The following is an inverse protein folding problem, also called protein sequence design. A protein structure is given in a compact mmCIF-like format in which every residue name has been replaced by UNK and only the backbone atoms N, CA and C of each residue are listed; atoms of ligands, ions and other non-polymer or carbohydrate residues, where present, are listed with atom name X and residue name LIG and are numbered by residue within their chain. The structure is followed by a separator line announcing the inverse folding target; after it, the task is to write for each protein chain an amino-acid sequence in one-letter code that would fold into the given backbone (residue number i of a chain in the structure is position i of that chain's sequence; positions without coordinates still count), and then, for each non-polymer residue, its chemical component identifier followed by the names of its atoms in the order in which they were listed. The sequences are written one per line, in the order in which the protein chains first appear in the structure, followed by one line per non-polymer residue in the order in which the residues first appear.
data_IF_239491212545
#
_entry.id   IF_239491212545
#
_cell.length_a   1.000
_cell.length_b   1.000
_cell.length_c   1.000
_cell.angle_alpha   90.00
_cell.angle_beta   90.00
_cell.angle_gamma   90.00
#
_symmetry.space_group_name_H-M   'P 1'
#
loop_
_entity.id
_entity.type
_entity.pdbx_description
1 polymer ?
#
# COMPACT_ATOMS: atom_id res chain seq x y z
N UNK A 1 1.66 3.25 -24.60
CA UNK A 1 2.50 1.82 -23.93
C UNK A 1 2.04 2.32 -22.70
N UNK A 2 1.89 0.63 -21.89
CA UNK A 2 2.08 0.38 -20.59
C UNK A 2 3.34 0.04 -19.73
N UNK A 3 3.37 1.13 -18.94
CA UNK A 3 4.83 1.39 -18.67
C UNK A 3 5.15 0.23 -17.54
N UNK A 4 6.42 -0.16 -17.89
CA UNK A 4 7.19 -1.29 -16.84
C UNK A 4 6.85 -1.46 -15.55
N UNK A 5 5.87 -1.59 -14.78
CA UNK A 5 5.83 -1.63 -13.31
C UNK A 5 6.85 -2.42 -12.36
N UNK A 6 7.49 -1.48 -11.40
CA UNK A 6 8.44 -1.79 -10.31
C UNK A 6 8.28 -3.30 -10.11
N UNK A 7 7.54 -3.87 -9.30
CA UNK A 7 6.93 -4.75 -9.27
C UNK A 7 7.90 -5.97 -10.24
N UNK A 8 7.57 -6.16 -11.74
CA UNK A 8 7.98 -6.95 -12.62
C UNK A 8 9.77 -6.52 -13.05
N UNK A 9 10.07 -5.29 -12.21
CA UNK A 9 11.58 -5.47 -12.43
C UNK A 9 11.98 -6.25 -11.04
N UNK A 10 11.75 -5.94 -10.32
CA UNK A 10 12.03 -6.64 -9.22
C UNK A 10 12.04 -8.01 -8.95
N UNK A 11 10.72 -8.56 -9.59
CA UNK A 11 10.87 -9.94 -10.19
C UNK A 11 11.71 -10.90 -11.34
N UNK A 12 12.27 -10.08 -12.25
CA UNK A 12 13.15 -10.37 -12.80
C UNK A 12 14.36 -10.42 -12.32
N UNK A 13 14.93 -9.14 -11.08
CA UNK A 13 16.04 -9.24 -10.37
C UNK A 13 16.28 -10.67 -9.63
N UNK A 14 15.14 -10.86 -8.81
CA UNK A 14 15.06 -11.96 -8.39
C UNK A 14 15.42 -13.17 -8.88
N UNK A 15 14.97 -13.26 -10.04
CA UNK A 15 15.50 -14.63 -11.11
C UNK A 15 16.41 -14.44 -11.26
N UNK A 16 17.22 -13.19 -11.63
CA UNK A 16 18.27 -12.84 -12.16
C UNK A 16 19.64 -13.52 -10.79
N UNK A 17 19.44 -13.24 -9.57
CA UNK A 17 20.12 -13.54 -8.14
C UNK A 17 19.59 -14.88 -7.88
N UNK A 18 19.00 -15.50 -8.81
CA UNK A 18 18.67 -16.79 -8.48
C UNK A 18 20.09 -17.94 -9.32
N UNK A 19 19.60 -16.70 -10.60
CA UNK A 19 20.23 -17.36 -11.45
C UNK A 19 21.93 -17.57 -11.43
N UNK A 20 22.23 -16.25 -11.12
CA UNK A 20 23.63 -15.67 -10.75
C UNK A 20 23.33 -16.84 -9.36
N UNK A 21 23.73 -17.12 -8.43
CA UNK A 21 23.74 -17.81 -7.41
C UNK A 21 24.36 -19.38 -7.49
N UNK A 22 23.21 -19.91 -8.46
CA UNK A 22 23.89 -21.29 -9.03
C UNK A 22 25.19 -21.25 -10.31
N UNK A 23 25.54 -20.36 -10.29
CA UNK A 23 26.76 -20.09 -11.43
C UNK A 23 27.70 -19.72 -10.23
N UNK A 24 27.70 -18.97 -9.02
CA UNK A 24 29.01 -18.65 -8.49
C UNK A 24 28.95 -20.11 -7.57
N UNK A 25 27.97 -21.18 -7.27
CA UNK A 25 28.30 -22.05 -6.62
C UNK A 25 28.96 -23.19 -7.81
N UNK A 26 28.12 -23.17 -8.42
CA UNK A 26 28.49 -24.14 -10.14
C UNK A 26 30.34 -23.90 -9.74
N UNK A 27 30.91 -22.44 -10.38
CA UNK A 27 32.29 -22.07 -9.86
C UNK A 27 33.02 -22.91 -9.17
N UNK A 28 32.84 -22.60 -7.92
CA UNK A 28 33.36 -23.01 -7.06
C UNK A 28 33.29 -25.22 -6.77
N UNK A 29 32.24 -25.63 -7.29
CA UNK A 29 32.07 -26.95 -6.96
C UNK A 29 30.70 -27.42 -7.95
N UNK A 30 31.01 -27.93 -9.34
CA UNK A 30 30.16 -28.62 -9.76
C UNK A 30 28.77 -29.41 -9.80
N UNK A 31 29.35 -30.17 -8.81
CA UNK A 31 28.74 -31.61 -8.26
C UNK A 31 27.89 -30.67 -6.92
N UNK A 32 28.31 -30.11 -6.56
CA UNK A 32 27.65 -29.56 -5.09
C UNK A 32 26.43 -28.94 -5.75
N UNK A 33 26.83 -28.11 -7.03
CA UNK A 33 25.48 -26.80 -7.06
C UNK A 33 24.76 -27.35 -7.70
N UNK A 34 25.52 -28.98 -8.59
CA UNK A 34 24.06 -29.87 -9.44
C UNK A 34 22.81 -30.84 -8.17
N UNK A 35 23.67 -30.82 -7.07
CA UNK A 35 23.18 -31.53 -5.90
C UNK A 35 22.07 -31.19 -5.30
N UNK A 36 22.26 -29.77 -4.66
CA UNK A 36 21.43 -29.18 -4.10
C UNK A 36 20.91 -28.00 -4.50
N UNK A 37 21.05 -27.66 -5.68
CA UNK A 37 20.19 -26.23 -6.35
C UNK A 37 19.79 -26.10 -7.92
N UNK A 38 18.62 -26.21 -7.90
CA UNK A 38 17.99 -26.21 -9.60
C UNK A 38 17.93 -24.52 -9.66
N UNK A 39 18.12 -23.83 -10.46
CA UNK A 39 18.04 -22.07 -10.75
C UNK A 39 16.61 -22.35 -10.97
N UNK A 40 16.20 -23.64 -11.96
CA UNK A 40 14.89 -23.53 -12.55
C UNK A 40 13.84 -23.21 -11.30
N UNK A 41 13.66 -24.32 -10.28
CA UNK A 41 13.16 -24.57 -9.18
C UNK A 41 12.74 -23.17 -8.56
N UNK A 42 14.55 -22.30 -8.27
CA UNK A 42 14.39 -21.43 -7.05
C UNK A 42 14.11 -19.79 -8.62
N UNK A 43 14.04 -20.14 -9.28
CA UNK A 43 13.70 -18.92 -10.15
C UNK A 43 12.23 -18.42 -10.11
N UNK A 44 11.77 -19.95 -10.68
CA UNK A 44 9.76 -20.18 -10.39
C UNK A 44 9.25 -19.69 -8.68
N UNK A 45 9.43 -20.09 -8.08
CA UNK A 45 9.77 -19.66 -6.58
C UNK A 45 9.28 -18.10 -5.83
N UNK A 46 10.66 -18.01 -6.53
CA UNK A 46 11.24 -16.63 -6.60
C UNK A 46 9.80 -15.33 -7.26
N UNK A 47 9.78 -16.14 -8.55
CA UNK A 47 8.49 -15.07 -9.84
C UNK A 47 7.16 -15.38 -8.64
N UNK A 48 6.76 -16.56 -8.31
CA UNK A 48 5.87 -17.11 -7.54
C UNK A 48 5.37 -16.17 -6.34
N UNK A 49 6.49 -15.88 -5.54
CA UNK A 49 6.48 -15.29 -4.26
C UNK A 49 6.21 -13.83 -3.70
N UNK A 50 7.18 -13.42 -4.98
CA UNK A 50 6.96 -11.65 -5.31
C UNK A 50 5.73 -11.06 -5.71
N UNK A 51 5.44 -10.51 -4.87
CA UNK A 51 4.15 -9.51 -5.13
C UNK A 51 4.12 -8.08 -4.41
N UNK A 52 3.17 -7.26 -5.10
CA UNK A 52 3.12 -6.09 -5.02
C UNK A 52 3.61 -5.34 -3.63
N UNK A 53 3.49 -5.78 -2.62
CA UNK A 53 3.63 -4.87 -1.33
C UNK A 53 4.40 -6.56 -0.41
N UNK A 54 4.99 -6.15 0.49
CA UNK A 54 5.73 -6.88 1.08
C UNK A 54 5.03 -7.87 1.96
N UNK A 55 3.55 -7.50 2.44
CA UNK A 55 2.85 -8.38 3.05
C UNK A 55 2.27 -9.59 2.02
N UNK A 56 1.73 -9.39 1.19
CA UNK A 56 1.35 -10.40 0.19
C UNK A 56 2.37 -11.05 -0.34
N UNK A 57 3.64 -10.56 -0.02
CA UNK A 57 4.86 -11.48 -0.85
C UNK A 57 5.26 -12.48 0.01
N UNK A 58 4.95 -12.55 1.20
CA UNK A 58 5.19 -12.76 3.02
C UNK A 58 4.39 -14.16 2.89
N UNK A 59 2.84 -13.71 2.66
CA UNK A 59 1.65 -15.10 2.15
C UNK A 59 2.06 -15.82 1.23
N UNK A 60 2.19 -15.63 0.01
CA UNK A 60 2.85 -16.38 -1.10
C UNK A 60 4.10 -16.93 -1.08
N UNK A 61 4.78 -16.45 -0.06
CA UNK A 61 6.08 -17.02 0.74
C UNK A 61 5.48 -18.36 1.27
N UNK A 62 4.92 -18.12 2.27
CA UNK A 62 4.44 -19.35 3.40
C UNK A 62 3.24 -20.18 2.50
N UNK A 63 2.89 -20.27 1.78
CA UNK A 63 2.15 -21.11 0.68
C UNK A 63 3.07 -21.55 -0.33
N UNK A 64 3.43 -21.06 -1.02
CA UNK A 64 5.04 -21.46 -1.47
C UNK A 64 5.91 -22.91 -0.79
N UNK A 65 6.60 -22.36 0.22
CA UNK A 65 7.30 -23.30 1.02
C UNK A 65 6.32 -24.45 2.35
N UNK A 66 5.25 -24.39 2.54
CA UNK A 66 4.30 -25.05 3.25
C UNK A 66 4.02 -26.39 2.02
N UNK A 67 3.52 -26.10 0.52
CA UNK A 67 3.29 -26.73 -0.81
C UNK A 67 4.65 -27.37 -0.98
N UNK A 68 5.40 -26.96 -1.13
CA UNK A 68 6.66 -27.47 -1.55
C UNK A 68 7.07 -28.74 -0.68
N UNK A 69 7.02 -28.36 0.56
CA UNK A 69 7.43 -29.48 2.01
C UNK A 69 6.61 -30.73 1.54
N UNK A 70 5.02 -30.83 1.52
CA UNK A 70 4.39 -31.89 1.96
C UNK A 70 4.10 -32.00 0.37
N UNK A 71 3.96 -31.44 -0.59
CA UNK A 71 4.28 -32.08 -2.11
C UNK A 71 5.56 -32.81 -2.23
N UNK A 72 6.85 -32.34 -1.76
CA UNK A 72 8.10 -33.01 -1.56
C UNK A 72 7.90 -34.25 -0.95
N UNK A 73 7.34 -34.66 0.17
CA UNK A 73 7.40 -35.51 0.79
C UNK A 73 6.80 -36.77 0.59
N UNK A 74 5.78 -36.16 0.29
CA UNK A 74 4.25 -37.01 -0.53
C UNK A 74 4.60 -37.79 -1.53
N UNK A 75 5.66 -37.17 -2.73
CA UNK A 75 5.83 -37.41 -4.13
C UNK A 75 7.17 -38.66 -3.07
N UNK A 76 8.34 -38.35 -2.71
CA UNK A 76 8.81 -39.38 -2.16
C UNK A 76 8.19 -40.79 -1.66
N UNK A 77 7.32 -40.23 -1.19
CA UNK A 77 6.52 -41.89 -0.27
C UNK A 77 5.81 -42.13 -1.47
N UNK A 78 5.87 -41.86 -2.64
CA UNK A 78 4.60 -42.72 -3.56
C UNK A 78 5.86 -43.29 -4.46
N UNK A 79 6.88 -42.82 -4.78
CA UNK A 79 7.86 -43.21 -5.62
C UNK A 79 8.53 -44.46 -5.16
N UNK A 80 9.04 -44.17 -3.92
CA UNK A 80 9.50 -45.25 -2.84
C UNK A 80 7.93 -46.63 -3.02
N UNK A 81 7.25 -46.57 -2.36
CA UNK A 81 6.12 -47.14 -2.45
C UNK A 81 5.78 -47.91 -3.55
N UNK A 82 6.23 -47.06 -4.86
CA UNK A 82 5.93 -47.53 -6.30
C UNK A 82 7.20 -48.31 -6.28
N UNK A 83 8.40 -48.67 -6.18
CA UNK A 83 9.24 -49.08 -6.39
C UNK A 83 9.62 -50.11 -5.78
N UNK A 84 8.86 -50.78 -4.45
CA UNK A 84 9.02 -51.74 -3.61
C UNK A 84 7.74 -52.86 -3.86
N UNK A 85 6.53 -51.88 -4.30
CA UNK A 85 5.62 -52.82 -4.42
C UNK A 85 5.04 -53.30 -5.57
N UNK A 86 5.17 -52.13 -6.38
CA UNK A 86 4.41 -52.84 -8.47
C UNK A 86 5.68 -52.33 -9.24
N UNK A 87 6.89 -52.25 -8.79
CA UNK A 87 8.09 -51.86 -9.56
C UNK A 87 7.92 -53.99 -9.61
N UNK A 88 8.52 -53.83 -11.48
CA UNK A 88 8.45 -55.04 -11.99
C UNK A 88 9.72 -55.40 -12.31
N UNK A 89 10.81 -55.60 -12.10
CA UNK A 89 12.18 -55.45 -12.24
C UNK A 89 13.13 -56.17 -13.49
N UNK A 90 12.07 -57.03 -14.14
CA UNK A 90 12.65 -57.36 -15.58
C UNK A 90 12.63 -56.48 -16.76
N UNK A 91 13.46 -56.12 -17.41
CA UNK A 91 13.65 -55.40 -18.25
C UNK A 91 13.40 -55.50 -19.96
N UNK A 92 12.05 -55.73 -19.85
CA UNK A 92 11.65 -55.80 -21.50
C UNK A 92 10.56 -54.32 -22.32
N UNK A 93 10.69 -54.38 -22.89
CA UNK A 93 9.91 -53.21 -23.47
C UNK A 93 8.58 -53.46 -23.57
N UNK A 94 7.81 -54.25 -23.32
CA UNK A 94 6.29 -54.83 -22.91
C UNK A 94 6.07 -54.38 -21.44
N UNK A 95 6.92 -54.66 -20.44
CA UNK A 95 6.94 -54.57 -18.75
C UNK A 95 7.51 -52.93 -18.68
N UNK A 96 8.44 -52.43 -19.03
CA UNK A 96 8.75 -51.11 -18.85
C UNK A 96 7.46 -50.23 -19.54
N UNK A 97 6.91 -50.53 -20.41
CA UNK A 97 5.77 -50.03 -20.62
C UNK A 97 4.55 -49.96 -19.73
N UNK A 98 4.48 -51.25 -18.89
CA UNK A 98 3.46 -51.53 -18.26
C UNK A 98 3.35 -50.86 -16.91
N UNK A 99 4.90 -50.72 -16.34
CA UNK A 99 5.43 -50.58 -15.43
C UNK A 99 5.54 -48.79 -15.20
N UNK A 100 5.47 -48.12 -16.43
CA UNK A 100 5.39 -46.67 -16.55
C UNK A 100 3.86 -46.22 -16.71
N UNK A 101 2.53 -47.47 -16.97
CA UNK A 101 1.41 -46.86 -16.49
C UNK A 101 0.93 -47.40 -15.49
N UNK A 102 1.29 -48.27 -15.03
CA UNK A 102 1.01 -48.46 -13.50
C UNK A 102 1.37 -46.89 -12.63
N UNK A 103 2.74 -46.51 -12.70
CA UNK A 103 3.14 -45.73 -11.81
C UNK A 103 2.53 -44.58 -12.57
N UNK A 104 2.30 -44.14 -13.59
CA UNK A 104 0.86 -43.00 -13.76
C UNK A 104 0.03 -43.26 -13.52
N UNK A 105 -0.82 -43.96 -13.32
CA UNK A 105 -2.10 -44.31 -12.81
C UNK A 105 -1.90 -44.31 -11.20
N UNK A 106 -0.89 -44.89 -10.55
CA UNK A 106 -0.66 -44.53 -8.91
C UNK A 106 -0.29 -43.27 -8.67
N UNK A 107 0.13 -42.39 -9.39
CA UNK A 107 0.11 -40.93 -9.59
C UNK A 107 -0.61 -40.01 -9.22
N UNK A 108 -1.41 -40.27 -10.45
CA UNK A 108 -2.86 -39.56 -10.55
C UNK A 108 -3.66 -39.74 -9.37
N UNK A 109 -3.87 -41.02 -8.96
CA UNK A 109 -4.68 -41.28 -7.87
C UNK A 109 -4.32 -40.78 -6.48
N UNK A 110 -2.83 -40.61 -6.39
CA UNK A 110 -2.29 -40.05 -5.15
C UNK A 110 -2.69 -38.96 -4.89
N UNK A 111 -3.09 -38.02 -5.81
CA UNK A 111 -3.34 -36.98 -5.98
C UNK A 111 -4.49 -36.53 -5.43
N UNK A 112 -5.70 -37.51 -4.75
CA UNK A 112 -6.88 -37.24 -4.02
C UNK A 112 -6.79 -37.39 -2.69
N UNK A 113 -6.01 -38.26 -2.30
CA UNK A 113 -5.29 -38.15 -0.74
C UNK A 113 -4.34 -37.08 -0.55
N UNK A 114 -3.88 -37.02 -1.39
CA UNK A 114 -2.88 -35.65 -1.29
C UNK A 114 -3.42 -34.47 -1.32
N UNK A 115 -4.71 -33.76 -1.87
CA UNK A 115 -5.28 -32.72 -1.99
C UNK A 115 -6.28 -33.15 -0.46
N UNK A 116 -6.58 -33.89 -0.26
CA UNK A 116 -7.62 -33.80 1.07
C UNK A 116 -6.55 -34.02 2.25
N UNK A 117 -5.26 -34.50 2.45
CA UNK A 117 -4.39 -34.13 3.28
C UNK A 117 -4.24 -32.33 3.39
N UNK A 118 -3.99 -31.76 2.72
CA UNK A 118 -3.71 -30.16 2.53
C UNK A 118 -5.07 -29.57 2.97
N UNK A 119 -6.48 -29.79 3.16
CA UNK A 119 -7.41 -29.49 3.39
C UNK A 119 -7.30 -30.17 5.70
N UNK A 120 -7.42 -30.92 5.07
CA UNK A 120 -7.03 -31.68 6.75
C UNK A 120 -6.03 -30.70 7.80
N UNK A 121 -5.00 -30.33 7.25
CA UNK A 121 -4.10 -29.24 7.67
C UNK A 121 -4.29 -27.90 7.51
N UNK A 122 -5.83 -27.77 6.97
CA UNK A 122 -6.38 -25.96 6.92
C UNK A 122 -5.11 -25.42 5.79
N UNK A 123 -4.39 -25.77 4.96
CA UNK A 123 -3.18 -25.54 4.24
C UNK A 123 -3.97 -25.14 2.50
N UNK A 124 -5.70 -25.09 2.91
CA UNK A 124 -6.19 -25.23 1.05
C UNK A 124 -5.09 -24.12 -0.09
N UNK A 125 -5.06 -23.05 0.62
CA UNK A 125 -4.31 -22.19 -0.64
C UNK A 125 -3.09 -22.74 -0.90
N UNK A 126 -2.55 -23.90 -0.10
CA UNK A 126 -1.00 -24.02 -1.03
C UNK A 126 -1.48 -25.36 -1.71
N UNK A 127 -2.73 -25.96 -1.91
CA UNK A 127 -2.89 -27.13 -2.90
C UNK A 127 -2.49 -27.17 -3.95
N UNK A 128 -2.74 -26.19 -4.68
CA UNK A 128 -1.96 -26.08 -6.22
C UNK A 128 -0.57 -26.45 -6.26
N UNK A 129 0.65 -25.38 -4.94
CA UNK A 129 1.55 -25.74 -4.58
C UNK A 129 2.40 -27.22 -4.36
N UNK A 130 1.58 -27.69 -3.42
CA UNK A 130 1.52 -29.23 -2.88
C UNK A 130 1.54 -30.29 -4.39
N UNK A 131 0.40 -29.73 -5.52
CA UNK A 131 0.13 -30.76 -6.27
C UNK A 131 1.38 -30.54 -7.59
N UNK A 132 1.67 -29.13 -7.74
CA UNK A 132 3.00 -28.85 -8.89
C UNK A 132 4.40 -29.22 -8.00
N UNK A 133 4.61 -29.61 -6.74
CA UNK A 133 5.84 -30.19 -6.21
C UNK A 133 5.36 -31.10 -6.37
N UNK A 134 5.03 -32.10 -6.35
CA UNK A 134 4.43 -33.48 -6.14
C UNK A 134 4.83 -33.91 -7.19
N UNK A 135 4.01 -33.71 -8.32
CA UNK A 135 4.12 -33.68 -9.53
C UNK A 135 5.70 -33.84 -10.33
N UNK A 136 6.41 -32.60 -9.92
CA UNK A 136 7.67 -32.38 -10.27
C UNK A 136 8.65 -33.43 -9.66
N UNK A 137 8.59 -34.22 -8.45
CA UNK A 137 9.10 -34.87 -8.18
C UNK A 137 8.95 -36.71 -8.55
N UNK A 138 7.55 -36.98 -9.16
CA UNK A 138 7.34 -38.11 -9.48
C UNK A 138 7.47 -37.70 -11.17
N UNK A 139 7.49 -36.81 -11.81
CA UNK A 139 7.67 -37.18 -12.96
C UNK A 139 8.50 -36.83 -13.98
N UNK A 140 9.06 -35.28 -13.11
CA UNK A 140 10.15 -34.64 -13.77
C UNK A 140 11.50 -35.51 -14.03
N UNK A 141 12.69 -35.00 -14.96
CA UNK A 141 13.54 -35.75 -15.72
C UNK A 141 14.17 -35.52 -14.00
N UNK A 142 15.01 -36.37 -13.60
CA UNK A 142 15.74 -36.64 -12.20
C UNK A 142 17.56 -35.80 -12.47
N UNK A 143 17.79 -35.74 -13.76
CA UNK A 143 19.05 -35.52 -13.93
C UNK A 143 19.98 -36.37 -13.66
N UNK A 144 19.80 -37.56 -13.24
CA UNK A 144 20.52 -38.70 -12.49
C UNK A 144 20.58 -38.95 -11.04
N UNK A 145 19.71 -37.93 -10.39
CA UNK A 145 19.68 -38.00 -9.29
C UNK A 145 19.04 -38.94 -8.50
N UNK A 146 19.15 -39.59 -7.05
CA UNK A 146 18.54 -40.79 -6.27
C UNK A 146 17.09 -39.43 -6.18
N UNK A 147 16.20 -40.06 -6.03
CA UNK A 147 14.88 -39.75 -5.59
C UNK A 147 14.55 -39.02 -4.39
N UNK A 148 15.39 -38.93 -3.16
CA UNK A 148 15.74 -38.42 -2.12
C UNK A 148 16.47 -36.82 -1.97
N UNK A 149 17.55 -37.13 -2.86
CA UNK A 149 18.58 -35.64 -3.21
C UNK A 149 17.74 -35.17 -4.48
N UNK A 150 16.84 -35.58 -5.36
CA UNK A 150 16.15 -34.66 -6.02
C UNK A 150 15.27 -34.02 -5.38
N UNK A 151 13.94 -34.87 -4.29
CA UNK A 151 13.41 -33.89 -3.36
C UNK A 151 13.93 -33.07 -2.82
N UNK A 152 15.30 -33.27 -1.61
CA UNK A 152 15.76 -31.92 -1.34
C UNK A 152 16.25 -31.33 -1.94
N UNK A 153 16.82 -31.18 -3.38
CA UNK A 153 17.12 -30.11 -4.04
C UNK A 153 15.72 -29.20 -4.62
N UNK A 154 14.98 -29.52 -4.46
CA UNK A 154 13.79 -29.64 -5.14
C UNK A 154 13.21 -28.45 -4.23
N UNK A 155 12.91 -28.87 -2.80
CA UNK A 155 12.85 -28.24 -1.40
C UNK A 155 13.23 -26.77 -1.02
N UNK A 156 14.58 -27.34 -0.98
CA UNK A 156 15.55 -26.75 -0.52
C UNK A 156 15.90 -25.01 -1.71
N UNK A 157 16.09 -25.48 -3.15
CA UNK A 157 16.14 -24.59 -4.09
C UNK A 157 14.51 -23.63 -4.02
N UNK A 158 13.35 -24.11 -4.12
CA UNK A 158 11.99 -23.75 -3.40
C UNK A 158 12.26 -22.18 -2.25
N UNK A 159 12.77 -22.95 -1.49
CA UNK A 159 12.74 -22.11 -0.14
C UNK A 159 14.16 -21.32 -0.53
N UNK A 160 14.96 -21.24 -0.94
CA UNK A 160 16.22 -20.13 -1.59
C UNK A 160 15.41 -19.23 -2.60
N UNK A 161 14.75 -19.65 -3.14
CA UNK A 161 13.56 -19.03 -4.15
C UNK A 161 13.14 -17.70 -3.73
N UNK A 162 12.05 -18.43 -2.59
CA UNK A 162 11.14 -17.71 -1.73
C UNK A 162 12.04 -16.78 -1.38
N UNK A 163 12.98 -16.89 -0.34
CA UNK A 163 14.12 -16.30 1.13
C UNK A 163 14.52 -14.91 -0.45
N UNK A 164 15.07 -14.83 -1.49
CA UNK A 164 15.70 -14.33 -2.34
C UNK A 164 13.97 -12.94 -3.38
N UNK A 165 13.12 -13.65 -3.12
CA UNK A 165 12.38 -12.86 -3.61
C UNK A 165 11.78 -11.90 -1.88
N UNK A 166 12.06 -12.16 -0.86
CA UNK A 166 11.07 -11.55 0.07
C UNK A 166 12.52 -10.58 0.71
N UNK A 167 13.43 -11.13 0.14
CA UNK A 167 14.94 -9.98 0.26
C UNK A 167 14.81 -8.68 -0.68
N UNK A 168 14.29 -8.87 -1.97
CA UNK A 168 14.19 -8.10 -3.31
C UNK A 168 13.31 -7.43 -3.01
N UNK A 169 12.04 -7.90 -2.91
CA UNK A 169 10.93 -6.82 -2.18
C UNK A 169 11.03 -5.84 -1.44
N UNK A 170 11.92 -6.31 0.09
CA UNK A 170 12.00 -5.21 1.04
C UNK A 170 12.86 -4.70 0.94
N UNK A 171 13.89 -3.85 -0.67
CA UNK A 171 14.61 -3.53 -0.88
C UNK A 171 13.45 -1.98 -1.57
N UNK A 172 13.48 -1.07 -0.97
CA UNK A 172 12.57 -0.06 -1.00
C UNK A 172 13.53 0.97 -2.15
N UNK A 173 13.16 1.00 -3.54
CA UNK A 173 14.33 1.90 -4.87
C UNK A 173 13.31 3.42 -3.86
N UNK A 174 14.18 3.84 -4.17
CA UNK A 174 13.96 5.64 -3.74
C UNK A 174 12.80 6.18 -4.99
N UNK A 175 11.26 6.44 -4.67
CA UNK A 175 10.87 6.65 -5.78
C UNK A 175 11.10 8.17 -6.16
N UNK A 176 11.16 8.20 -7.42
CA UNK A 176 11.44 9.76 -8.01
C UNK A 176 9.87 10.89 -7.29
N UNK A 177 9.89 11.28 -6.47
CA UNK A 177 9.28 12.07 -5.29
C UNK A 177 8.76 12.67 -6.80
N UNK A 178 7.17 13.34 -7.18
CA UNK A 178 6.93 13.77 -8.30
C UNK A 178 6.66 14.83 -6.95
N UNK A 179 7.43 16.13 -7.09
CA UNK A 179 7.15 17.29 -6.61
C UNK A 179 5.95 18.21 -7.49
N UNK A 180 5.32 17.85 -8.40
CA UNK A 180 4.66 18.97 -9.42
C UNK A 180 3.11 18.77 -9.25
N UNK A 181 2.52 17.56 -8.25
CA UNK A 181 1.41 17.38 -7.71
C UNK A 181 1.02 18.09 -6.51
N UNK A 182 0.04 19.35 -6.41
CA UNK A 182 -0.31 19.66 -5.70
C UNK A 182 -2.02 19.41 -4.89
N UNK A 183 -1.30 19.21 -3.58
CA UNK A 183 -2.30 18.30 -3.18
C UNK A 183 -3.28 19.57 -2.14
N UNK A 184 -4.79 19.22 -2.79
CA UNK A 184 -5.59 20.62 -1.75
C UNK A 184 -6.61 19.73 -0.72
N UNK A 185 -6.87 19.71 0.13
CA UNK A 185 -7.61 19.11 0.32
C UNK A 185 -8.18 20.30 2.22
N UNK A 186 -9.85 20.05 2.27
CA UNK A 186 -10.45 20.48 3.11
C UNK A 186 -10.25 19.86 4.60
N UNK A 187 -10.75 20.54 5.55
CA UNK A 187 -10.61 20.13 7.09
C UNK A 187 -12.23 20.32 7.43
N UNK A 188 -12.94 21.09 7.54
CA UNK A 188 -14.59 20.39 7.95
C UNK A 188 -14.72 19.27 7.12
N UNK A 189 -15.45 18.05 7.49
CA UNK A 189 -15.84 16.67 7.59
C UNK A 189 -14.78 16.07 6.09
N UNK A 190 -13.47 16.61 6.38
CA UNK A 190 -12.32 15.71 5.95
C UNK A 190 -11.04 15.30 6.63
N UNK A 191 -10.33 16.22 6.88
CA UNK A 191 -9.03 16.39 7.59
C UNK A 191 -9.62 16.25 9.32
N UNK A 192 -11.26 16.81 9.64
CA UNK A 192 -11.71 16.81 10.75
C UNK A 192 -12.70 15.90 10.46
N UNK A 193 -12.93 15.02 11.45
CA UNK A 193 -13.94 13.90 11.64
C UNK A 193 -14.60 14.11 12.58
N UNK A 194 -14.43 14.13 13.76
CA UNK A 194 -15.18 14.69 15.16
C UNK A 194 -14.89 16.49 15.99
N UNK A 195 -13.66 16.21 16.31
CA UNK A 195 -13.05 16.69 17.80
C UNK A 195 -12.58 18.39 16.72
N UNK A 196 -12.74 18.47 15.80
CA UNK A 196 -12.47 20.50 15.21
C UNK A 196 -10.90 20.25 15.47
N UNK A 197 -10.03 19.09 15.66
CA UNK A 197 -8.81 19.03 15.68
C UNK A 197 -7.73 17.91 14.38
N UNK A 198 -7.15 18.57 14.34
CA UNK A 198 -6.29 16.98 13.53
C UNK A 198 -5.36 16.05 14.70
N UNK A 199 -6.21 14.75 14.38
CA UNK A 199 -5.18 13.47 15.52
C UNK A 199 -3.86 13.98 15.31
N UNK A 200 -3.13 13.03 16.21
CA UNK A 200 -1.92 12.80 16.01
C UNK A 200 -0.96 12.59 14.88
N UNK A 201 -1.80 11.35 14.37
CA UNK A 201 -1.39 10.75 13.58
C UNK A 201 -1.81 11.37 12.14
N UNK A 202 -3.04 12.07 11.71
CA UNK A 202 -2.48 13.07 11.04
C UNK A 202 -1.71 14.16 10.66
N UNK A 203 -1.64 14.72 11.95
CA UNK A 203 -0.27 15.53 12.28
C UNK A 203 0.80 15.57 11.96
N UNK A 204 1.35 14.03 12.54
CA UNK A 204 2.33 13.65 11.89
C UNK A 204 2.70 13.34 10.81
N UNK A 205 1.93 12.74 10.00
CA UNK A 205 1.82 12.18 8.61
C UNK A 205 1.92 13.34 7.64
N UNK A 206 1.37 14.56 7.98
CA UNK A 206 1.01 15.68 7.19
C UNK A 206 2.81 16.58 7.40
N UNK A 207 3.25 16.29 8.26
CA UNK A 207 4.58 17.05 8.64
C UNK A 207 5.19 16.68 8.17
N UNK A 208 5.38 15.42 8.02
CA UNK A 208 6.07 14.17 7.27
C UNK A 208 6.20 14.25 5.69
N UNK A 209 5.08 14.45 5.28
CA UNK A 209 5.00 14.67 3.77
C UNK A 209 5.60 15.97 3.21
N UNK A 210 4.97 16.80 4.16
CA UNK A 210 5.61 18.63 3.73
C UNK A 210 7.41 18.11 3.59
N UNK A 211 7.76 18.15 4.92
CA UNK A 211 9.22 17.92 5.02
C UNK A 211 10.39 17.04 3.92
N UNK A 212 9.57 16.53 3.39
CA UNK A 212 9.28 15.44 2.22
C UNK A 212 9.37 15.89 0.66
N UNK A 213 8.86 17.41 1.09
CA UNK A 213 8.64 17.94 -0.84
C UNK A 213 7.51 18.15 -1.30
N UNK A 214 6.17 17.79 -0.48
CA UNK A 214 5.16 17.04 -0.81
C UNK A 214 4.29 18.63 -0.95
N UNK A 215 4.01 19.16 -2.06
CA UNK A 215 2.98 20.41 -2.21
C UNK A 215 1.77 20.17 -1.49
N UNK A 216 1.19 20.69 -0.40
CA UNK A 216 0.16 20.14 0.22
C UNK A 216 -0.66 21.57 0.76
N UNK A 217 -1.78 22.10 0.61
CA UNK A 217 -2.62 22.89 0.50
C UNK A 217 -3.69 23.20 1.17
N UNK A 218 -4.41 23.56 2.33
CA UNK A 218 -5.87 23.60 3.05
C UNK A 218 -6.76 24.30 1.94
N UNK A 219 -7.88 23.92 1.73
CA UNK A 219 -9.04 24.76 1.31
C UNK A 219 -10.25 24.71 2.56
N UNK A 220 -10.68 25.91 3.30
CA UNK A 220 -11.58 26.02 4.20
C UNK A 220 -12.74 27.13 4.06
N UNK A 221 -13.61 27.06 4.49
CA UNK A 221 -14.46 27.97 4.98
C UNK A 221 -14.18 28.95 6.23
N UNK A 222 -13.08 28.87 6.76
CA UNK A 222 -13.10 29.06 7.77
C UNK A 222 -11.80 30.53 7.84
N UNK A 223 -12.19 31.38 9.13
CA UNK A 223 -10.95 32.34 8.76
C UNK A 223 -9.83 32.19 9.85
N UNK A 224 -8.38 32.93 9.22
CA UNK A 224 -7.17 32.37 10.30
C UNK A 224 -7.45 32.37 11.28
N UNK A 225 -8.20 33.11 12.10
CA UNK A 225 -8.71 33.01 13.77
C UNK A 225 -9.19 31.49 13.96
N UNK A 226 -9.45 31.18 13.36
CA UNK A 226 -10.35 29.54 14.23
C UNK A 226 -9.50 28.95 13.12
N UNK A 227 -8.53 28.92 12.32
CA UNK A 227 -7.75 28.11 11.69
C UNK A 227 -6.30 27.69 12.06
N UNK A 228 -6.22 28.94 13.18
CA UNK A 228 -4.66 28.54 13.62
C UNK A 228 -5.06 27.96 15.03
N UNK A 229 -5.67 27.72 15.55
CA UNK A 229 -6.46 26.70 16.68
C UNK A 229 -6.83 25.49 15.75
N UNK A 230 -6.88 25.25 14.93
CA UNK A 230 -7.59 23.66 14.19
C UNK A 230 -6.23 23.27 13.15
N UNK A 231 -5.53 24.13 13.07
CA UNK A 231 -3.98 23.50 12.42
C UNK A 231 -2.91 23.62 13.09
N UNK A 232 -3.22 23.51 14.32
CA UNK A 232 -1.86 23.77 15.75
C UNK A 232 -1.05 22.64 15.29
N UNK A 233 0.15 23.01 15.12
CA UNK A 233 0.98 21.46 15.02
C UNK A 233 1.40 21.30 14.11
N UNK A 234 0.81 21.93 12.74
CA UNK A 234 1.09 21.18 11.57
C UNK A 234 1.88 22.57 10.71
N UNK A 235 2.91 22.90 9.99
CA UNK A 235 3.78 23.50 9.16
C UNK A 235 3.77 23.47 7.73
N UNK A 236 2.62 24.15 7.38
CA UNK A 236 2.37 24.48 5.75
C UNK A 236 3.30 25.19 5.65
N UNK A 237 3.53 24.52 4.56
CA UNK A 237 4.56 25.60 3.42
C UNK A 237 4.30 26.41 2.39
N UNK A 238 3.35 26.16 2.19
CA UNK A 238 2.20 26.52 1.26
C UNK A 238 0.71 27.65 1.54
N UNK A 239 0.70 29.08 0.96
CA UNK A 239 -0.66 29.44 1.55
C UNK A 239 -2.14 28.72 1.16
N UNK A 240 -2.91 28.89 2.40
CA UNK A 240 -4.00 28.72 2.61
C UNK A 240 -5.04 29.36 1.71
N UNK A 241 -6.00 28.25 1.10
CA UNK A 241 -7.27 28.90 0.96
C UNK A 241 -8.39 29.09 1.63
N UNK A 242 -9.00 30.31 2.22
CA UNK A 242 -9.71 30.40 3.60
C UNK A 242 -10.65 31.46 2.81
N UNK A 243 -11.74 31.56 4.16
CA UNK A 243 -12.93 32.03 3.64
C UNK A 243 -13.77 31.88 2.29
N UNK A 244 -13.78 30.53 1.39
CA UNK A 244 -14.21 29.90 0.59
C UNK A 244 -13.55 30.31 -0.66
N UNK A 245 -12.24 30.72 -0.42
CA UNK A 245 -11.34 30.97 -2.13
C UNK A 245 -11.67 32.33 -2.02
N UNK A 246 -11.61 33.00 -0.97
CA UNK A 246 -12.12 34.79 -0.94
C UNK A 246 -10.73 35.21 -0.58
N UNK A 247 -9.79 34.27 -0.19
CA UNK A 247 -8.41 35.01 0.74
C UNK A 247 -7.57 33.63 0.26
N UNK A 248 -6.61 34.00 0.20
CA UNK A 248 -4.81 33.14 0.21
C UNK A 248 -4.39 33.48 1.48
N UNK A 249 -3.87 33.14 2.69
CA UNK A 249 -3.32 33.67 3.56
C UNK A 249 -1.89 32.83 3.91
N UNK A 250 -0.93 33.05 4.23
CA UNK A 250 0.43 32.46 4.51
C UNK A 250 0.20 32.39 6.32
N UNK A 251 0.55 30.97 6.64
CA UNK A 251 0.01 30.68 7.82
C UNK A 251 1.59 31.38 8.55
N UNK A 252 2.79 31.25 7.89
CA UNK A 252 4.16 31.58 8.25
C UNK A 252 4.28 32.43 8.86
N UNK A 253 3.70 33.52 7.66
CA UNK A 253 4.41 35.21 7.84
C UNK A 253 2.74 35.92 8.54
N UNK A 254 1.12 35.20 8.89
CA UNK A 254 0.21 35.71 9.51
C UNK A 254 -0.21 37.05 8.37
N UNK A 255 0.11 36.75 7.10
CA UNK A 255 -0.35 37.67 5.99
C UNK A 255 -1.33 37.04 5.20
N UNK A 256 -1.86 38.34 4.59
CA UNK A 256 -3.16 37.94 3.15
C UNK A 256 -2.14 38.06 2.36
N UNK A 257 -2.10 37.55 1.31
CA UNK A 257 -1.61 37.60 0.22
C UNK A 257 -2.09 38.07 -1.01
N UNK A 258 -3.47 37.27 -1.13
CA UNK A 258 -4.38 37.95 -1.83
C UNK A 258 -5.63 38.30 -1.05
N UNK A 259 -6.14 38.74 -1.86
CA UNK A 259 -8.06 38.98 -1.45
C UNK A 259 -9.19 39.06 -2.41
N UNK A 260 -10.30 38.58 -2.52
CA UNK A 260 -11.08 39.06 -3.53
C UNK A 260 -12.53 39.50 -2.28
N UNK A 261 -12.52 41.06 -2.09
CA UNK A 261 -13.95 41.72 -1.33
C UNK A 261 -14.65 41.62 -1.97
N UNK A 262 -15.99 41.85 -1.39
CA UNK A 262 -17.32 42.17 -1.82
C UNK A 262 -16.72 43.40 -2.36
N UNK A 263 -17.29 44.51 -3.29
CA UNK A 263 -17.26 45.61 -3.85
C UNK A 263 -18.57 46.50 -3.02
N UNK A 264 -17.99 47.54 -3.19
CA UNK A 264 -19.17 48.86 -2.50
C UNK A 264 -20.51 48.80 -3.10
N UNK A 265 -20.43 48.76 -4.28
CA UNK A 265 -21.56 48.61 -4.96
C UNK A 265 -22.78 47.54 -4.56
N UNK A 266 -22.19 46.30 -4.38
CA UNK A 266 -22.93 45.21 -4.26
C UNK A 266 -23.21 44.58 -2.84
N UNK A 267 -22.46 45.30 -1.74
CA UNK A 267 -22.63 45.25 -0.35
C UNK A 267 -23.44 46.53 -0.09
N UNK A 268 -23.75 47.43 -0.66
CA UNK A 268 -25.19 48.03 -0.77
C UNK A 268 -26.22 47.73 -0.69
N UNK A 269 -26.20 46.94 -2.06
CA UNK A 269 -27.45 46.39 -2.72
C UNK A 269 -27.65 44.99 -1.37
N UNK A 270 -27.04 44.26 -1.06
CA UNK A 270 -26.88 43.40 0.40
C UNK A 270 -27.43 44.32 1.21
N UNK A 271 -26.94 45.29 1.94
CA UNK A 271 -27.45 46.03 3.16
C UNK A 271 -28.42 46.22 3.04
N UNK A 272 -29.38 47.36 1.62
CA UNK A 272 -30.62 47.18 1.69
C UNK A 272 -31.44 45.94 1.65
N UNK A 273 -30.65 45.28 1.22
CA UNK A 273 -31.81 43.75 1.14
C UNK A 273 -32.40 43.00 2.92
N UNK A 274 -30.61 43.00 3.25
CA UNK A 274 -30.82 42.17 4.84
C UNK A 274 -31.77 43.64 5.87
N UNK A 275 -32.13 45.04 5.23
CA UNK A 275 -32.79 45.81 6.40
C UNK A 275 -33.90 45.72 6.14
N UNK A 276 -34.72 45.16 4.67
CA UNK A 276 -35.69 45.06 4.15
C UNK A 276 -36.26 43.54 4.81
N UNK A 277 -35.61 42.57 4.70
CA UNK A 277 -35.82 41.42 5.02
C UNK A 277 -35.73 41.29 7.25
N UNK A 278 -35.40 42.79 7.77
CA UNK A 278 -35.02 42.42 9.19
C UNK A 278 -34.14 41.54 9.41
N UNK A 279 -33.04 41.11 8.64
CA UNK A 279 -32.00 40.47 9.18
C UNK A 279 -30.63 41.21 9.67
N UNK A 280 -29.76 40.56 10.19
CA UNK A 280 -28.64 41.37 10.83
C UNK A 280 -27.42 40.51 9.65
N UNK A 281 -26.38 40.72 9.36
CA UNK A 281 -25.45 40.19 8.73
C UNK A 281 -23.75 40.38 9.53
N UNK A 282 -22.70 39.51 9.30
CA UNK A 282 -21.42 39.55 10.15
C UNK A 282 -20.32 40.00 9.22
N UNK A 283 -19.93 41.14 8.81
CA UNK A 283 -19.27 41.18 7.37
C UNK A 283 -17.99 41.38 8.15
N UNK A 284 -17.10 40.65 7.44
CA UNK A 284 -15.51 40.38 7.48
C UNK A 284 -14.92 41.16 6.67
N UNK A 285 -14.21 42.15 7.39
CA UNK A 285 -12.95 43.35 6.40
C UNK A 285 -11.72 42.99 6.87
N UNK A 286 -11.00 42.58 5.95
CA UNK A 286 -9.78 43.18 6.08
C UNK A 286 -8.51 44.26 5.79
N UNK A 287 -8.12 44.86 7.14
CA UNK A 287 -7.39 46.38 7.14
C UNK A 287 -6.01 45.69 7.53
N UNK A 288 -4.86 46.02 6.83
CA UNK A 288 -3.53 45.88 7.04
C UNK A 288 -3.05 44.29 7.70
N UNK A 289 -4.12 43.21 7.43
CA UNK A 289 -3.99 41.97 7.45
C UNK A 289 -4.78 41.67 8.96
N UNK A 290 -5.16 42.58 9.52
CA UNK A 290 -6.40 42.46 10.29
C UNK A 290 -7.69 41.98 10.35
N UNK A 291 -8.14 40.51 10.80
CA UNK A 291 -9.88 40.50 10.17
C UNK A 291 -10.48 41.39 11.36
N UNK A 292 -11.03 42.38 10.69
CA UNK A 292 -12.37 42.63 11.79
C UNK A 292 -13.58 42.48 11.43
N UNK A 293 -14.64 41.79 12.32
CA UNK A 293 -16.02 41.88 11.50
C UNK A 293 -16.93 42.63 12.37
N UNK A 294 -18.00 43.04 11.28
CA UNK A 294 -18.45 44.30 11.64
C UNK A 294 -19.57 43.53 11.88
N UNK A 295 -20.99 44.39 12.96
CA UNK A 295 -22.13 43.86 13.00
C UNK A 295 -23.07 44.91 13.07
N UNK A 296 -24.45 44.88 12.73
CA UNK A 296 -25.38 45.74 13.17
C UNK A 296 -26.00 45.13 14.45
N UNK A 297 -26.86 46.13 14.66
CA UNK A 297 -27.75 46.08 15.94
C UNK A 297 -28.17 44.53 16.10
N UNK A 298 -27.80 43.65 17.32
CA UNK A 298 -28.26 42.23 17.13
C UNK A 298 -29.87 42.27 17.89
N UNK A 299 -30.50 41.46 16.75
CA UNK A 299 -31.98 41.86 16.67
C UNK A 299 -32.48 40.40 17.50
N UNK A 300 -32.00 39.55 16.82
CA UNK A 300 -32.68 37.87 17.59
C UNK A 300 -31.35 37.08 18.46
N UNK A 301 -32.40 36.05 19.15
CA UNK A 301 -31.46 34.87 19.84
C UNK A 301 -30.32 34.24 18.89
N UNK A 302 -30.73 34.15 18.03
CA UNK A 302 -29.68 33.55 16.98
C UNK A 302 -28.61 34.11 17.09
N UNK A 303 -28.69 35.38 16.77
CA UNK A 303 -27.38 36.56 16.09
C UNK A 303 -26.27 37.14 17.79
N UNK A 304 -27.20 36.75 18.96
CA UNK A 304 -26.99 36.65 20.13
C UNK A 304 -26.34 35.38 20.91
N UNK A 305 -26.76 34.42 19.84
CA UNK A 305 -25.75 33.58 20.45
C UNK A 305 -24.54 33.10 19.33
N UNK A 306 -24.86 33.15 18.49
CA UNK A 306 -23.51 33.47 17.47
C UNK A 306 -22.55 34.17 17.94
N UNK A 307 -22.95 35.52 18.85
CA UNK A 307 -22.03 37.01 18.73
C UNK A 307 -21.64 36.34 20.13
N UNK A 308 -22.35 35.95 21.13
CA UNK A 308 -21.62 35.89 22.61
C UNK A 308 -20.35 34.33 22.00
N UNK A 309 -20.89 33.60 21.89
CA UNK A 309 -19.97 32.16 21.15
C UNK A 309 -18.47 33.02 20.80
N UNK A 310 -18.29 33.57 19.75
CA UNK A 310 -17.15 34.14 18.66
C UNK A 310 -16.76 35.20 19.62
N UNK A 311 -17.27 36.15 20.42
CA UNK A 311 -16.82 37.26 20.89
C UNK A 311 -15.35 37.22 21.47
N UNK A 312 -14.91 35.98 22.08
CA UNK A 312 -14.03 35.94 22.92
C UNK A 312 -12.91 34.84 21.97
N UNK A 313 -13.13 35.07 20.46
CA UNK A 313 -12.19 34.58 19.62
C UNK A 313 -10.73 35.61 19.58
N UNK A 314 -9.48 35.14 20.13
CA UNK A 314 -8.63 35.95 20.37
C UNK A 314 -8.08 36.64 19.14
N UNK A 315 -8.59 36.80 18.04
CA UNK A 315 -8.25 37.01 16.91
C UNK A 315 -9.73 37.46 15.74
N UNK A 316 -10.75 37.92 16.72
CA UNK A 316 -11.47 38.70 16.07
C UNK A 316 -12.38 40.22 16.69
N UNK A 317 -11.44 41.46 16.08
CA UNK A 317 -12.15 42.27 17.09
C UNK A 317 -13.58 42.33 16.37
N UNK A 318 -14.49 42.09 16.71
CA UNK A 318 -15.79 42.79 17.10
C UNK A 318 -16.45 44.24 17.20
N UNK A 319 -16.85 44.87 15.83
CA UNK A 319 -17.01 46.88 15.95
C UNK A 319 -18.17 46.65 15.44
N UNK A 320 -18.81 47.56 16.76
CA UNK A 320 -20.49 47.52 16.45
C UNK A 320 -20.62 48.95 14.86
N UNK A 321 -21.30 48.54 13.90
CA UNK A 321 -21.03 49.52 13.23
C UNK A 321 -20.74 49.23 11.53
N UNK A 322 -20.26 49.90 10.66
CA UNK A 322 -19.98 49.54 9.05
C UNK A 322 -18.87 49.56 8.92
N UNK A 323 -17.93 48.79 8.28
CA UNK A 323 -16.62 49.18 7.68
C UNK A 323 -16.64 50.36 6.78
N UNK A 324 -15.87 51.73 7.18
CA UNK A 324 -15.94 52.61 6.82
C UNK A 324 -14.97 52.77 5.67
N UNK A 325 -14.38 51.59 4.78
CA UNK A 325 -13.73 51.42 3.71
C UNK A 325 -14.21 50.06 2.89
#
# INVERSE_FOLDING_TARGET
MPKIGLRNIKTALAILVTLLFYLLIHVINPEIASLWYSPFFAGIAAAYSLQSDYTASFRQARIRSMGSVIGGIYGVFIVNMYEMVLHNPIETSLINSLNLLSFYLLVGIAVIPLIYSTVLMKQTMATFVTVLTYLSITVSIRNNLPIEYFAVNRIFSTIFGVIVALLINGIHFNHIKNKEILFVTGLDGTLFIDNQELSGYSKHKLNHLIRHGANITVATTRTPSTLFQALNGVSFTLPLIIMKGAALYDMKNQEYLETKPIMKEDRTILEAYFEKEKKSAFAYSVMDDVLTVFNGPIKSLAERYYYEQHKKDFYKNHITGLPNK
#
